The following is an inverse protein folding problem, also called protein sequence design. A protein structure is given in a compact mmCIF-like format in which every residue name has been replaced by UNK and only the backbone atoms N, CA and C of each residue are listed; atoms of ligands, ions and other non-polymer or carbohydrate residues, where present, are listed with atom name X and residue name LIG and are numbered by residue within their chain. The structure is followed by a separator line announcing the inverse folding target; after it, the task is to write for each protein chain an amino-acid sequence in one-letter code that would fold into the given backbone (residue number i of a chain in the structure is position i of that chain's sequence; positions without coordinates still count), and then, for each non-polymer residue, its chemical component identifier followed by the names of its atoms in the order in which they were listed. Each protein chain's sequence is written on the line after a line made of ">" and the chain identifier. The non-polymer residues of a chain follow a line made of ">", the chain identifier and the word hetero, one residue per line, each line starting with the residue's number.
data_IF_835531281136
#
_entry.id   IF_835531281136
#
_cell.length_a   1.000
_cell.length_b   1.000
_cell.length_c   1.000
_cell.angle_alpha   90.00
_cell.angle_beta   90.00
_cell.angle_gamma   90.00
#
_symmetry.space_group_name_H-M   'P 1'
#
loop_
_entity.id
_entity.type
_entity.pdbx_description
1 polymer ?
#
# COMPACT_ATOMS: atom_id res chain seq x y z
N UNK A 1 7.82 30.94 7.11
CA UNK A 1 7.95 30.62 6.22
C UNK A 1 9.55 29.34 5.82
N UNK A 2 10.03 28.96 6.33
CA UNK A 2 11.02 28.11 6.65
C UNK A 2 10.12 26.34 6.60
N UNK A 3 9.51 26.48 7.77
CA UNK A 3 8.28 25.35 7.90
C UNK A 3 7.72 24.89 7.03
N UNK A 4 7.10 25.71 6.41
CA UNK A 4 6.19 25.35 5.15
C UNK A 4 6.68 25.23 3.65
N UNK A 5 8.03 25.48 3.80
CA UNK A 5 8.87 24.58 2.67
C UNK A 5 9.47 23.11 2.90
N UNK A 6 10.16 23.20 4.11
CA UNK A 6 9.63 21.78 4.42
C UNK A 6 9.48 21.11 4.50
N UNK A 7 7.69 21.06 5.16
CA UNK A 7 6.53 20.14 5.09
C UNK A 7 6.40 20.44 3.42
N UNK A 8 6.41 20.60 2.21
CA UNK A 8 6.73 20.65 0.93
C UNK A 8 7.52 19.98 0.69
N UNK A 9 8.54 20.16 0.72
CA UNK A 9 9.57 19.34 -0.03
C UNK A 9 9.25 17.58 0.75
N UNK A 10 9.32 17.57 1.98
CA UNK A 10 9.04 16.21 2.50
C UNK A 10 8.19 15.57 1.82
N UNK A 11 7.08 16.50 1.80
CA UNK A 11 5.33 15.63 1.12
C UNK A 11 5.86 15.33 -0.38
N UNK A 12 6.88 16.02 -1.08
CA UNK A 12 7.05 15.61 -2.11
C UNK A 12 7.94 14.27 -2.64
N UNK A 13 9.26 14.38 -2.03
CA UNK A 13 9.79 13.38 -1.79
C UNK A 13 8.84 12.30 -1.20
N UNK A 14 8.02 11.81 -0.24
CA UNK A 14 7.28 10.87 0.30
C UNK A 14 6.04 10.71 -0.92
N UNK A 15 5.51 11.65 -1.86
CA UNK A 15 5.27 11.23 -2.93
C UNK A 15 5.58 10.45 -4.34
N UNK A 16 7.12 10.99 -4.31
CA UNK A 16 7.67 10.70 -5.53
C UNK A 16 8.47 9.02 -5.07
N UNK A 17 8.75 8.98 -4.13
CA UNK A 17 9.42 7.80 -3.64
C UNK A 17 7.78 6.61 -3.45
N UNK A 18 6.56 6.80 -3.03
CA UNK A 18 5.73 6.14 -3.27
C UNK A 18 5.01 5.81 -5.00
N UNK A 19 5.42 6.76 -5.48
CA UNK A 19 5.61 6.11 -7.06
C UNK A 19 6.78 5.53 -7.50
N UNK A 20 7.34 5.51 -7.07
CA UNK A 20 8.77 5.29 -7.75
C UNK A 20 8.62 3.51 -6.96
N UNK A 21 7.84 3.48 -6.06
CA UNK A 21 7.88 2.17 -4.95
C UNK A 21 7.11 1.26 -6.06
N UNK A 22 5.92 1.79 -6.81
CA UNK A 22 4.84 1.34 -7.70
C UNK A 22 5.35 1.02 -9.27
N UNK A 23 5.78 1.82 -9.36
CA UNK A 23 6.91 1.76 -11.19
C UNK A 23 7.61 0.83 -10.94
N UNK A 24 8.66 1.16 -10.16
CA UNK A 24 10.14 0.86 -10.16
C UNK A 24 10.45 0.22 -8.55
N UNK A 25 10.10 -1.03 -7.77
CA UNK A 25 10.08 -0.84 -6.95
C UNK A 25 11.83 -2.00 -6.59
N UNK A 26 12.30 -2.30 -7.47
CA UNK A 26 13.41 -3.04 -7.38
C UNK A 26 14.52 -1.44 -7.24
N UNK A 27 14.33 -0.86 -8.13
CA UNK A 27 15.14 0.62 -8.26
C UNK A 27 15.36 1.18 -6.97
N UNK A 28 13.82 1.85 -6.43
CA UNK A 28 13.31 2.26 -5.69
C UNK A 28 13.81 1.92 -4.21
N UNK A 29 13.37 0.68 -3.90
CA UNK A 29 13.91 0.20 -2.88
C UNK A 29 15.42 -0.30 -2.14
N UNK A 30 16.45 -0.49 -3.80
CA UNK A 30 17.87 -0.97 -3.33
C UNK A 30 18.02 0.85 -2.90
N UNK A 31 17.65 1.87 -3.66
CA UNK A 31 18.36 3.07 -2.95
C UNK A 31 17.90 3.60 -1.26
N UNK A 32 16.26 3.28 -1.27
CA UNK A 32 16.00 3.10 0.43
C UNK A 32 16.84 2.51 1.18
N UNK A 33 17.21 1.15 1.09
CA UNK A 33 17.94 0.68 1.59
C UNK A 33 19.78 1.15 2.06
N UNK A 34 20.30 1.74 0.68
CA UNK A 34 21.52 2.15 0.41
C UNK A 34 21.21 3.70 1.82
N UNK A 35 20.39 4.53 1.03
CA UNK A 35 21.20 5.72 1.80
C UNK A 35 20.04 5.21 3.68
N UNK A 36 19.85 4.39 3.85
CA UNK A 36 18.94 4.16 5.38
C UNK A 36 18.03 5.24 5.43
N UNK A 37 17.16 5.64 4.48
CA UNK A 37 16.83 6.83 4.66
C UNK A 37 14.90 6.31 4.39
N UNK A 38 13.96 6.60 4.96
CA UNK A 38 12.75 6.47 4.74
C UNK A 38 12.65 4.64 4.39
N UNK A 39 13.22 4.04 5.43
CA UNK A 39 12.97 2.52 5.16
C UNK A 39 11.35 2.20 5.48
N UNK A 40 11.24 2.67 6.93
CA UNK A 40 9.69 2.24 7.08
C UNK A 40 8.34 2.42 5.84
N UNK A 41 8.70 3.36 4.79
CA UNK A 41 8.32 3.24 3.42
C UNK A 41 7.87 1.93 2.98
N UNK A 42 8.71 1.25 3.12
CA UNK A 42 8.12 -0.24 2.53
C UNK A 42 7.01 -0.91 3.11
N UNK A 43 7.04 -0.52 4.44
CA UNK A 43 5.67 -0.80 5.22
C UNK A 43 4.14 -0.19 4.95
N UNK A 44 4.32 1.31 3.85
CA UNK A 44 3.54 1.94 3.75
C UNK A 44 2.22 1.42 3.04
N UNK A 45 2.84 0.31 1.90
CA UNK A 45 1.44 -0.91 1.48
C UNK A 45 0.92 -1.44 2.32
N UNK A 46 1.32 -1.76 3.24
CA UNK A 46 0.80 -2.50 4.52
C UNK A 46 -0.33 -1.96 5.11
N UNK A 47 0.09 -0.72 5.62
CA UNK A 47 -1.05 0.77 6.12
C UNK A 47 -1.91 0.55 5.40
N UNK A 48 -1.43 1.23 4.49
CA UNK A 48 -2.51 1.64 2.90
C UNK A 48 -3.62 0.61 2.79
N UNK A 49 -3.43 -1.10 2.42
CA UNK A 49 -3.97 -2.15 2.82
C UNK A 49 -4.69 -1.92 3.80
N UNK A 50 -4.71 -1.83 5.17
CA UNK A 50 -5.09 -2.30 6.60
C UNK A 50 -6.11 -0.99 6.45
N UNK A 51 -5.88 0.21 6.00
CA UNK A 51 -6.94 1.75 6.50
C UNK A 51 -8.29 0.71 4.98
N UNK A 52 -7.65 0.92 4.26
CA UNK A 52 -8.73 0.67 2.99
C UNK A 52 -9.33 -0.68 3.08
N UNK A 53 -9.02 -1.94 4.02
CA UNK A 53 -9.76 -3.11 3.94
C UNK A 53 -10.73 -3.06 5.06
N UNK A 54 -10.26 -2.25 6.18
CA UNK A 54 -10.97 -1.73 7.57
C UNK A 54 -11.91 -0.32 6.91
N UNK A 55 -11.47 0.43 6.29
CA UNK A 55 -12.85 1.36 5.95
C UNK A 55 -13.84 0.68 5.21
N UNK A 56 -13.17 -0.57 4.00
CA UNK A 56 -14.04 -0.96 3.05
C UNK A 56 -15.31 -1.72 4.13
N UNK A 57 -14.89 -2.70 4.66
CA UNK A 57 -15.48 -3.41 5.42
C UNK A 57 -16.36 -2.92 6.77
N UNK A 58 -15.92 -1.74 7.23
CA UNK A 58 -16.73 -0.48 8.57
C UNK A 58 -17.39 0.00 7.54
N UNK A 59 -17.39 0.72 6.49
CA UNK A 59 -17.77 1.91 5.77
C UNK A 59 -18.98 1.47 4.60
N UNK A 60 -18.21 0.43 3.39
CA UNK A 60 -18.42 0.66 1.99
C UNK A 60 -19.70 -0.45 2.17
N UNK A 61 -19.20 -1.63 2.94
CA UNK A 61 -20.05 -2.81 3.03
C UNK A 61 -21.30 -2.55 3.20
N UNK A 62 -21.40 -2.48 4.77
CA UNK A 62 -23.07 -2.15 5.46
C UNK A 62 -23.41 -0.69 4.71
N UNK A 63 -22.54 0.37 4.37
CA UNK A 63 -23.47 1.37 3.33
C UNK A 63 -24.30 0.74 2.11
N UNK A 64 -23.48 0.21 1.25
CA UNK A 64 -23.76 -0.91 0.31
C UNK A 64 -25.01 -1.46 0.67
N UNK A 65 -25.20 -2.39 1.66
CA UNK A 65 -25.93 -2.97 1.92
C UNK A 65 -26.94 -2.44 2.76
N UNK A 66 -27.32 -0.80 2.95
CA UNK A 66 -27.98 -0.27 3.64
C UNK A 66 -29.18 0.18 2.45
N UNK A 67 -28.40 0.79 1.31
CA UNK A 67 -28.78 1.58 -0.01
C UNK A 67 -29.53 0.69 -0.91
N UNK A 68 -28.62 -0.39 -1.27
CA UNK A 68 -29.14 -1.57 -2.25
C UNK A 68 -30.15 -2.53 -1.53
N UNK A 69 -30.65 -2.49 -0.60
CA UNK A 69 -31.45 -3.46 0.89
C UNK A 69 -31.03 -4.91 -0.02
N UNK A 70 -30.03 -5.84 -0.09
CA UNK A 70 -29.25 -6.67 -0.72
C UNK A 70 -30.46 -7.97 -0.89
N UNK A 71 -31.58 -7.94 -1.44
CA UNK A 71 -32.92 -9.28 -1.51
C UNK A 71 -32.13 -10.50 -2.29
N UNK A 72 -32.30 -11.16 -1.50
CA UNK A 72 -32.28 -12.40 -1.96
C UNK A 72 -32.52 -12.58 -3.45
N UNK A 73 -32.92 -11.67 -4.57
CA UNK A 73 -33.27 -11.74 -5.96
C UNK A 73 -32.14 -11.22 -6.65
N UNK A 74 -30.84 -10.39 -6.46
CA UNK A 74 -30.06 -9.74 -6.66
C UNK A 74 -28.73 -10.30 -6.11
N UNK A 75 -28.47 -11.62 -6.44
CA UNK A 75 -27.07 -12.40 -6.41
C UNK A 75 -25.72 -11.84 -6.68
N UNK A 76 -26.33 -11.67 -8.00
CA UNK A 76 -25.14 -11.04 -8.73
C UNK A 76 -24.45 -9.52 -8.57
N UNK A 77 -25.16 -8.42 -7.82
CA UNK A 77 -24.35 -7.61 -7.02
C UNK A 77 -23.58 -7.43 -6.08
N UNK A 78 -23.81 -8.15 -4.88
CA UNK A 78 -23.51 -8.10 -3.90
C UNK A 78 -22.07 -8.97 -3.59
N UNK A 79 -21.89 -10.18 -4.52
CA UNK A 79 -21.10 -11.10 -4.83
C UNK A 79 -19.55 -10.43 -5.47
N UNK A 80 -20.17 -9.64 -6.48
CA UNK A 80 -19.20 -9.39 -7.17
C UNK A 80 -17.91 -8.10 -6.25
N UNK A 81 -18.84 -7.63 -5.92
CA UNK A 81 -18.04 -6.49 -4.80
C UNK A 81 -17.23 -6.96 -3.78
N UNK A 82 -17.82 -8.51 -3.49
CA UNK A 82 -16.83 -9.64 -2.32
C UNK A 82 -15.39 -9.49 -2.93
N UNK A 83 -15.85 -10.24 -4.27
CA UNK A 83 -14.97 -10.81 -5.39
C UNK A 83 -13.94 -9.83 -5.51
N UNK A 84 -14.37 -8.43 -5.96
CA UNK A 84 -13.29 -7.44 -6.72
C UNK A 84 -12.57 -6.81 -5.10
N UNK A 85 -13.13 -6.93 -3.80
CA UNK A 85 -12.40 -6.84 -2.37
C UNK A 85 -11.40 -7.83 -2.25
N UNK A 86 -11.42 -9.34 -2.78
CA UNK A 86 -10.75 -10.29 -2.60
C UNK A 86 -9.20 -10.32 -3.39
N UNK A 87 -9.27 -9.77 -4.06
CA UNK A 87 -8.74 -9.52 -5.50
C UNK A 87 -7.50 -8.58 -5.43
N UNK A 88 -8.39 -7.20 -5.04
CA UNK A 88 -7.47 -6.14 -4.26
C UNK A 88 -6.69 -6.67 -2.98
N UNK A 89 -6.98 -7.27 -2.26
CA UNK A 89 -6.12 -7.41 -0.80
C UNK A 89 -5.21 -8.54 -1.09
N UNK A 90 -5.68 -9.38 -2.39
CA UNK A 90 -4.34 -10.28 -2.72
C UNK A 90 -3.29 -9.85 -3.21
N UNK A 91 -3.41 -8.93 -3.86
CA UNK A 91 -2.68 -8.52 -4.77
C UNK A 91 -1.88 -7.29 -4.26
N UNK A 92 -2.35 -6.67 -3.39
CA UNK A 92 -1.79 -5.92 -2.21
C UNK A 92 -0.65 -6.70 -1.07
N UNK A 93 -1.04 -7.67 -0.56
CA UNK A 93 -0.63 -8.93 0.09
C UNK A 93 0.40 -9.71 -1.08
N UNK A 94 0.61 -9.67 -2.11
CA UNK A 94 1.45 -10.23 -3.13
C UNK A 94 2.49 -8.87 -2.96
N UNK A 95 2.11 -7.52 -3.48
CA UNK A 95 2.86 -6.83 -3.18
C UNK A 95 3.81 -6.28 -2.05
N UNK A 96 3.00 -6.46 -1.30
CA UNK A 96 3.87 -6.40 0.68
C UNK A 96 4.84 -7.50 0.73
N UNK A 97 4.82 -9.02 0.14
CA UNK A 97 5.61 -9.64 0.33
C UNK A 97 6.97 -9.56 -0.76
N UNK A 98 6.57 -8.98 -2.01
CA UNK A 98 7.31 -8.66 -3.14
C UNK A 98 8.52 -7.64 -2.59
N UNK A 99 7.88 -6.72 -1.90
CA UNK A 99 8.83 -5.49 -1.08
C UNK A 99 9.26 -6.08 0.14
N UNK A 100 9.03 -7.20 0.71
CA UNK A 100 9.61 -7.11 2.29
C UNK A 100 10.89 -8.28 1.68
N UNK A 101 10.59 -8.91 0.50
CA UNK A 101 11.74 -9.77 -0.12
C UNK A 101 13.18 -9.31 -0.55
N UNK A 102 12.32 -7.69 -1.27
CA UNK A 102 13.57 -7.10 -1.52
C UNK A 102 14.22 -6.30 -0.68
N UNK A 103 13.28 -5.77 0.35
CA UNK A 103 14.24 -5.13 1.58
C UNK A 103 15.23 -5.66 2.39
N UNK A 104 14.73 -7.04 2.51
CA UNK A 104 16.00 -8.20 3.07
C UNK A 104 17.16 -8.30 1.89
N UNK A 105 16.89 -8.76 0.96
CA UNK A 105 17.97 -9.18 -0.17
C UNK A 105 18.84 -7.89 0.15
N UNK A 106 18.15 -6.55 -0.02
CA UNK A 106 19.09 -5.45 -0.16
C UNK A 106 19.75 -5.00 1.21
N UNK A 107 18.80 -5.21 1.88
CA UNK A 107 19.43 -5.44 3.82
C UNK A 107 20.42 -6.14 3.58
N UNK A 108 20.36 -6.97 3.83
CA UNK A 108 21.46 -8.35 3.87
C UNK A 108 22.75 -8.35 2.76
N UNK A 109 23.07 -7.49 1.56
CA UNK A 109 23.71 -7.46 0.45
C UNK A 109 24.41 -6.08 1.15
N UNK A 110 23.92 -5.39 1.35
CA UNK A 110 24.50 -3.75 1.98
C UNK A 110 25.00 -3.97 3.44
N UNK A 111 24.65 -4.81 4.58
CA UNK A 111 24.93 -4.67 5.54
C UNK A 111 26.47 -5.87 5.24
N UNK A 112 27.01 -6.75 4.29
CA UNK A 112 27.98 -7.72 4.26
C UNK A 112 29.04 -6.55 2.91
N UNK A 113 28.96 -5.23 2.80
CA UNK A 113 29.78 -4.11 2.68
C UNK A 113 29.83 -3.36 3.23
N UNK A 114 29.42 -3.28 4.34
CA UNK A 114 29.88 -1.87 5.27
C UNK A 114 30.48 -3.12 6.54
#
# INVERSE_FOLDING_TARGET
>A
MKKRKLILSTTYSLGQISVGLVLHPYQTMQALVREKIFVWMSLLPSLLLMVTTVLWKIMIVPLVRFVFSCSQSVVINCDWLSFVSNVISFYCIYWQLLLFYLLIRFSSAYRKKS
#
